data_IF_503485462948
#
_entry.id   IF_503485462948
#
_cell.length_a   1.000
_cell.length_b   1.000
_cell.length_c   1.000
_cell.angle_alpha   90.00
_cell.angle_beta   90.00
_cell.angle_gamma   90.00
#
_symmetry.space_group_name_H-M   'P 1'
#
loop_
_entity.id
_entity.type
_entity.pdbx_description
1 polymer ?
#
# COMPACT_ATOMS: atom_id res chain seq x y z
N UNK A 1 -17.08 -19.69 16.71
CA UNK A 1 -16.28 -18.59 16.04
C UNK A 1 -15.41 -17.61 17.09
N UNK A 2 -14.90 -17.85 18.05
CA UNK A 2 -13.47 -16.38 18.73
C UNK A 2 -12.92 -16.29 17.93
N UNK A 3 -13.19 -15.13 17.22
CA UNK A 3 -12.27 -13.81 17.99
C UNK A 3 -13.36 -12.56 18.00
N UNK A 4 -15.05 -12.83 18.30
CA UNK A 4 -15.62 -11.99 17.99
C UNK A 4 -15.78 -11.54 19.77
N UNK A 5 -15.25 -11.75 20.41
CA UNK A 5 -15.76 -11.54 21.79
C UNK A 5 -15.96 -10.38 22.14
N UNK A 6 -14.56 -9.51 22.03
CA UNK A 6 -14.11 -7.99 22.01
C UNK A 6 -14.85 -6.55 21.71
N UNK A 7 -15.66 -7.40 20.46
CA UNK A 7 -16.37 -6.02 19.46
C UNK A 7 -17.93 -5.56 20.27
N UNK A 8 -18.07 -4.53 20.29
CA UNK A 8 -19.21 -3.96 21.22
C UNK A 8 -20.60 -4.33 20.33
N UNK A 9 -21.87 -4.71 20.69
CA UNK A 9 -22.99 -5.55 20.32
C UNK A 9 -23.14 -4.24 19.05
N UNK A 10 -23.37 -2.50 19.52
CA UNK A 10 -23.51 -1.90 18.62
C UNK A 10 -22.70 -1.76 17.18
N UNK A 11 -21.65 -2.35 17.64
CA UNK A 11 -20.10 -1.83 16.45
C UNK A 11 -21.24 -3.82 15.28
N UNK A 12 -21.48 -4.57 15.83
CA UNK A 12 -21.38 -5.63 15.23
C UNK A 12 -22.80 -5.36 14.71
N UNK A 13 -23.97 -5.07 15.11
CA UNK A 13 -24.97 -4.89 15.10
C UNK A 13 -25.15 -3.55 13.32
N UNK A 14 -24.36 -2.47 13.95
CA UNK A 14 -24.11 -1.35 12.32
C UNK A 14 -23.30 -2.41 11.59
N UNK A 15 -22.41 -3.01 11.66
CA UNK A 15 -21.79 -3.84 11.01
C UNK A 15 -22.16 -5.06 9.41
N UNK A 16 -23.09 -5.64 10.40
CA UNK A 16 -23.77 -6.90 9.95
C UNK A 16 -25.11 -6.07 9.58
N UNK A 17 -25.61 -4.88 10.12
CA UNK A 17 -27.22 -4.61 9.79
C UNK A 17 -26.71 -3.45 8.49
N UNK A 18 -25.55 -2.57 8.27
CA UNK A 18 -25.35 -2.11 7.09
C UNK A 18 -25.17 -2.92 5.83
N UNK A 19 -26.28 -3.03 4.90
CA UNK A 19 -26.22 -3.57 3.76
C UNK A 19 -25.58 -2.28 3.10
N UNK A 20 -24.30 -2.43 2.26
CA UNK A 20 -23.73 -1.63 1.34
C UNK A 20 -24.34 -1.58 0.41
N UNK A 21 -24.69 -0.69 -0.68
CA UNK A 21 -25.81 -0.23 -1.97
C UNK A 21 -24.79 -1.03 -2.93
N UNK A 22 -25.12 -1.71 -3.64
CA UNK A 22 -23.81 -1.92 -4.82
C UNK A 22 -23.33 -1.04 -5.74
N UNK A 23 -24.22 0.11 -6.15
CA UNK A 23 -23.54 1.27 -6.27
C UNK A 23 -21.97 1.51 -5.51
N UNK A 24 -22.27 1.55 -4.07
CA UNK A 24 -21.31 2.12 -3.36
C UNK A 24 -19.74 1.10 -3.61
N UNK A 25 -19.99 -0.27 -3.52
CA UNK A 25 -19.29 -1.26 -3.47
C UNK A 25 -18.74 -1.01 -4.82
N UNK A 26 -19.12 -0.76 -6.05
CA UNK A 26 -19.29 -1.02 -7.51
C UNK A 26 -17.73 0.69 -7.34
N UNK A 27 -18.47 1.37 -6.76
CA UNK A 27 -17.73 3.04 -6.68
C UNK A 27 -16.13 2.70 -5.72
N UNK A 28 -15.88 1.90 -4.79
CA UNK A 28 -15.15 1.74 -3.94
C UNK A 28 -14.17 0.82 -4.19
N UNK A 29 -14.81 -0.14 -5.50
CA UNK A 29 -14.05 -0.98 -6.27
C UNK A 29 -13.03 -0.43 -7.48
N UNK A 30 -13.84 0.61 -8.14
CA UNK A 30 -13.39 1.47 -9.21
C UNK A 30 -12.07 2.26 -8.91
N UNK A 31 -12.21 3.11 -7.38
CA UNK A 31 -11.31 3.89 -7.11
C UNK A 31 -10.06 2.93 -6.44
N UNK A 32 -10.76 2.08 -6.11
CA UNK A 32 -9.63 1.47 -5.46
C UNK A 32 -8.39 0.71 -6.69
N UNK A 33 -9.33 0.39 -7.68
CA UNK A 33 -8.48 -0.04 -8.91
C UNK A 33 -7.49 0.96 -9.67
N UNK A 34 -7.84 2.51 -9.28
CA UNK A 34 -7.12 3.01 -10.12
C UNK A 34 -5.16 3.34 -8.87
N UNK A 35 -5.33 2.97 -7.63
CA UNK A 35 -4.26 3.56 -7.16
C UNK A 35 -3.29 2.16 -7.64
N UNK A 36 -3.93 0.77 -7.98
CA UNK A 36 -3.08 -0.73 -8.34
C UNK A 36 -2.78 -0.38 -9.80
N UNK A 37 -3.87 0.30 -10.61
CA UNK A 37 -2.78 0.46 -12.16
C UNK A 37 -1.59 1.47 -11.83
N UNK A 38 -1.53 2.40 -10.91
CA UNK A 38 -0.98 3.58 -10.86
C UNK A 38 0.75 2.68 -10.64
N UNK A 39 0.41 2.12 -9.39
CA UNK A 39 1.63 0.81 -9.32
C UNK A 39 2.08 -0.04 -9.90
N UNK A 40 1.43 -0.59 -11.32
CA UNK A 40 1.76 -1.48 -12.10
C UNK A 40 2.74 -0.57 -12.85
N UNK A 41 2.07 0.87 -13.62
CA UNK A 41 3.06 1.69 -14.11
C UNK A 41 3.89 2.63 -13.57
N UNK A 42 4.30 2.66 -12.47
CA UNK A 42 5.30 3.22 -11.68
C UNK A 42 6.24 2.50 -11.53
N UNK A 43 5.84 1.07 -11.33
CA UNK A 43 7.16 -0.33 -11.68
C UNK A 43 7.39 -0.59 -13.12
N UNK A 44 6.76 -0.45 -14.02
CA UNK A 44 6.77 -0.41 -15.03
C UNK A 44 8.24 0.86 -15.78
N UNK A 45 7.58 1.97 -15.50
CA UNK A 45 8.35 2.88 -15.51
C UNK A 45 10.12 3.02 -15.21
N UNK A 46 9.95 2.06 -13.89
CA UNK A 46 11.11 1.74 -13.20
C UNK A 46 12.12 1.24 -14.06
N UNK A 47 11.01 0.05 -14.43
CA UNK A 47 12.41 -1.54 -15.28
C UNK A 47 12.37 -0.37 -16.65
N UNK A 48 11.77 0.55 -16.97
CA UNK A 48 12.51 1.45 -18.44
C UNK A 48 13.30 2.27 -17.98
N UNK A 49 13.38 2.46 -16.88
CA UNK A 49 15.04 3.34 -16.80
C UNK A 49 15.88 2.73 -16.90
N UNK A 50 15.85 1.32 -16.28
CA UNK A 50 17.24 0.32 -16.44
C UNK A 50 17.00 -0.69 -18.08
N UNK A 51 16.46 -0.29 -18.79
CA UNK A 51 16.59 -0.49 -19.92
C UNK A 51 15.78 -1.89 -20.37
N UNK A 52 14.84 -2.13 -19.48
CA UNK A 52 13.99 -3.32 -19.34
C UNK A 52 12.77 -3.35 -19.50
N UNK A 53 12.08 -4.15 -20.74
CA UNK A 53 10.49 -3.69 -20.93
C UNK A 53 9.52 -5.15 -20.37
N UNK A 54 8.80 -4.84 -19.92
CA UNK A 54 8.03 -6.05 -19.10
C UNK A 54 6.31 -5.60 -19.55
N UNK A 55 6.07 -6.66 -19.52
CA UNK A 55 4.07 -6.42 -19.69
C UNK A 55 3.83 -5.96 -18.84
N UNK A 56 2.83 -4.78 -18.44
CA UNK A 56 2.28 -4.32 -17.24
C UNK A 56 1.29 -5.27 -16.33
N UNK A 57 0.57 -5.84 -17.31
CA UNK A 57 -0.28 -6.90 -16.75
C UNK A 57 0.58 -7.98 -16.13
N UNK A 58 1.91 -8.54 -16.55
CA UNK A 58 2.31 -9.30 -15.17
C UNK A 58 2.78 -8.51 -14.09
N UNK A 59 3.52 -7.25 -14.47
CA UNK A 59 3.85 -6.78 -12.95
C UNK A 59 2.83 -6.34 -11.93
N UNK A 60 1.63 -6.52 -12.48
CA UNK A 60 0.68 -6.07 -11.49
C UNK A 60 0.19 -7.22 -11.17
N UNK A 61 0.30 -8.11 -11.16
CA UNK A 61 0.65 -9.46 -11.31
C UNK A 61 1.68 -9.57 -9.57
N UNK A 62 2.97 -9.12 -9.96
CA UNK A 62 3.98 -9.06 -9.34
C UNK A 62 4.14 -8.53 -7.88
N UNK A 63 3.27 -7.21 -8.32
CA UNK A 63 2.99 -6.60 -6.97
C UNK A 63 1.97 -6.75 -6.02
N UNK A 64 0.65 -7.27 -6.55
CA UNK A 64 -0.62 -7.89 -6.24
C UNK A 64 -0.04 -9.45 -5.28
N UNK A 65 0.56 -10.58 -5.96
CA UNK A 65 0.94 -11.58 -5.13
C UNK A 65 1.99 -10.80 -3.73
N UNK A 66 3.21 -10.28 -4.20
CA UNK A 66 4.20 -9.62 -3.25
C UNK A 66 3.24 -9.13 -2.56
N UNK A 67 2.33 -7.89 -2.46
CA UNK A 67 1.62 -7.01 -1.59
C UNK A 67 0.65 -8.28 -0.31
N UNK A 68 0.18 -9.39 -0.80
CA UNK A 68 -0.73 -10.20 -0.11
C UNK A 68 0.20 -10.89 1.26
N UNK A 69 1.33 -11.03 0.54
CA UNK A 69 2.54 -11.46 1.18
C UNK A 69 3.25 -10.73 2.06
N UNK A 70 3.26 -9.48 1.87
CA UNK A 70 3.68 -8.65 2.70
C UNK A 70 2.71 -8.36 3.66
N UNK A 71 1.51 -8.03 3.34
CA UNK A 71 0.05 -7.86 4.19
C UNK A 71 0.08 -9.44 5.55
N UNK A 72 0.20 -10.58 5.07
CA UNK A 72 0.76 -11.64 5.78
C UNK A 72 1.35 -12.04 6.88
N UNK A 73 2.52 -11.32 6.13
CA UNK A 73 3.95 -11.64 6.97
C UNK A 73 3.56 -11.11 8.42
N UNK A 74 2.85 -9.96 8.75
CA UNK A 74 2.80 -8.94 9.99
C UNK A 74 3.61 -8.27 10.23
N UNK A 75 4.69 -7.73 9.19
CA UNK A 75 5.39 -6.92 9.76
C UNK A 75 4.78 -5.51 9.02
N UNK A 76 5.68 -4.54 9.61
CA UNK A 76 5.33 -3.15 10.01
C UNK A 76 5.25 -2.98 8.30
N UNK A 77 4.12 -2.73 7.14
CA UNK A 77 4.19 -1.78 6.08
C UNK A 77 4.82 -3.00 5.15
N UNK A 78 5.05 -4.21 5.51
CA UNK A 78 5.50 -5.48 5.06
C UNK A 78 6.84 -5.77 4.71
N UNK A 79 8.07 -4.85 5.43
CA UNK A 79 8.89 -4.57 4.61
C UNK A 79 9.93 -5.69 4.86
N UNK A 80 10.51 -6.00 3.83
CA UNK A 80 11.94 -7.14 3.74
C UNK A 80 10.83 -7.93 2.87
N UNK A 81 9.71 -8.12 3.54
CA UNK A 81 8.73 -9.52 3.08
C UNK A 81 8.32 -9.34 1.62
N UNK A 82 7.82 -8.34 1.03
CA UNK A 82 7.26 -7.66 -0.18
C UNK A 82 8.18 -7.45 -1.15
N UNK A 83 9.56 -7.18 -0.59
CA UNK A 83 10.68 -7.02 -1.69
C UNK A 83 10.95 -8.15 -2.25
N UNK A 84 11.29 -9.30 -0.61
CA UNK A 84 12.40 -10.87 -0.96
C UNK A 84 11.49 -11.05 -2.58
N UNK A 85 9.61 -10.89 -1.99
CA UNK A 85 8.89 -11.99 -2.99
C UNK A 85 8.98 -11.39 -4.50
N UNK A 86 8.90 -9.71 -4.03
CA UNK A 86 8.75 -8.98 -5.52
C UNK A 86 10.22 -9.26 -6.83
N UNK A 87 10.96 -9.39 -5.86
CA UNK A 87 12.44 -9.14 -6.33
C UNK A 87 12.60 -11.11 -7.25
N UNK A 88 11.89 -11.52 -6.19
CA UNK A 88 11.74 -13.08 -6.62
C UNK A 88 11.24 -13.53 -7.85
N UNK A 89 9.96 -12.62 -7.41
CA UNK A 89 9.27 -13.08 -9.17
C UNK A 89 9.44 -12.12 -10.31
N UNK A 90 10.52 -10.76 -10.30
CA UNK A 90 11.29 -10.40 -11.36
C UNK A 90 11.92 -11.48 -11.68
N UNK A 91 12.89 -11.93 -10.40
CA UNK A 91 14.07 -13.20 -11.80
C UNK A 91 13.35 -14.09 -11.56
N UNK A 92 12.07 -14.71 -11.36
CA UNK A 92 11.64 -15.81 -12.20
C UNK A 92 11.28 -15.50 -13.67
N UNK A 93 10.90 -14.38 -13.63
CA UNK A 93 10.71 -13.62 -15.03
C UNK A 93 11.67 -13.20 -16.25
N UNK A 94 12.95 -13.76 -15.72
CA UNK A 94 14.08 -13.61 -16.38
C UNK A 94 14.97 -12.03 -16.22
N UNK A 95 14.67 -11.26 -15.15
CA UNK A 95 15.35 -9.99 -14.70
C UNK A 95 16.08 -10.61 -13.87
N UNK A 96 17.83 -10.01 -13.98
CA UNK A 96 18.57 -10.61 -13.50
C UNK A 96 18.59 -9.77 -11.51
N UNK A 97 19.01 -10.82 -11.03
CA UNK A 97 18.86 -11.09 -9.50
C UNK A 97 19.09 -9.48 -8.93
N UNK A 98 20.24 -9.08 -8.88
CA UNK A 98 20.69 -7.79 -8.78
C UNK A 98 19.83 -6.13 -9.48
N UNK A 99 19.43 -6.64 -10.43
CA UNK A 99 18.51 -5.31 -11.17
C UNK A 99 16.94 -5.92 -10.41
N UNK A 100 16.78 -6.22 -10.44
CA UNK A 100 15.31 -6.79 -9.81
C UNK A 100 15.44 -6.40 -8.32
N UNK A 101 16.25 -6.78 -7.77
CA UNK A 101 16.34 -5.81 -6.28
C UNK A 101 16.31 -4.31 -5.96
N UNK A 102 16.99 -3.53 -7.39
CA UNK A 102 17.15 -2.89 -7.31
C UNK A 102 15.69 -1.78 -7.84
N UNK A 103 15.61 -2.62 -8.82
CA UNK A 103 14.06 -2.30 -9.20
C UNK A 103 12.84 -2.01 -8.23
N UNK A 104 12.51 -2.84 -7.40
CA UNK A 104 11.45 -3.35 -5.88
C UNK A 104 11.77 -2.17 -5.50
N UNK A 105 13.38 -1.99 -4.88
CA UNK A 105 13.94 -0.73 -3.98
C UNK A 105 13.15 0.54 -4.73
N UNK A 106 13.56 0.64 -6.00
CA UNK A 106 12.93 2.15 -6.18
C UNK A 106 11.49 2.69 -5.96
N UNK A 107 10.81 1.11 -6.90
CA UNK A 107 9.67 1.33 -6.73
C UNK A 107 9.23 1.37 -5.36
N UNK A 108 9.20 1.05 -4.04
CA UNK A 108 9.08 1.29 -2.50
C UNK A 108 9.57 2.46 -2.27
N UNK A 109 10.70 3.25 -2.48
CA UNK A 109 11.05 4.66 -2.36
C UNK A 109 9.86 5.35 -2.87
N UNK A 110 9.99 5.75 -4.19
CA UNK A 110 8.84 6.36 -4.91
C UNK A 110 7.43 6.13 -4.56
N UNK A 111 6.86 4.74 -3.96
CA UNK A 111 5.41 4.81 -3.34
C UNK A 111 5.23 4.46 -1.97
N UNK A 112 5.87 4.27 -1.47
CA UNK A 112 5.87 3.52 0.17
C UNK A 112 6.49 4.76 1.00
N UNK A 113 8.35 5.11 0.39
CA UNK A 113 8.29 6.01 1.48
C UNK A 113 8.36 7.81 1.29
N UNK A 114 8.31 7.67 0.12
CA UNK A 114 7.91 9.25 -0.38
C UNK A 114 6.49 9.46 0.39
N UNK A 115 5.48 8.67 0.21
CA UNK A 115 3.87 8.89 0.87
C UNK A 115 4.46 8.62 2.44
N UNK A 116 4.71 7.64 2.92
CA UNK A 116 4.91 7.93 4.56
C UNK A 116 5.75 8.96 5.48
N UNK A 117 6.82 9.49 4.24
CA UNK A 117 7.16 11.35 4.42
C UNK A 117 6.34 12.21 4.71
N UNK A 118 5.79 11.95 3.72
CA UNK A 118 5.16 13.20 3.57
C UNK A 118 3.96 12.85 4.20
N UNK A 119 3.19 12.02 5.01
CA UNK A 119 2.00 11.72 5.26
C UNK A 119 2.87 12.35 6.91
N UNK A 120 3.42 12.11 7.14
CA UNK A 120 4.24 12.47 8.80
C UNK A 120 4.77 13.55 8.63
N UNK A 121 5.43 14.74 7.97
CA UNK A 121 5.81 15.81 7.69
C UNK A 121 4.23 16.92 7.28
N UNK A 122 3.00 16.20 6.87
CA UNK A 122 2.17 16.57 7.20
C UNK A 122 1.37 16.23 8.65
N UNK A 123 1.41 15.56 9.43
CA UNK A 123 1.30 15.09 10.84
C UNK A 123 1.68 15.95 11.68
N UNK A 124 3.02 16.08 11.52
CA UNK A 124 3.77 16.90 12.20
C UNK A 124 3.70 18.75 12.25
N UNK A 125 3.06 19.39 11.02
CA UNK A 125 2.91 20.06 11.24
C UNK A 125 1.51 20.84 11.63
N UNK A 126 0.58 20.08 11.25
CA UNK A 126 -0.79 20.00 11.88
C UNK A 126 -0.59 19.66 13.34
N UNK A 127 -0.31 18.83 14.23
CA UNK A 127 -0.09 18.51 15.31
C UNK A 127 0.81 19.94 16.30
N UNK A 128 1.85 20.34 15.67
CA UNK A 128 2.20 21.64 16.27
C UNK A 128 1.20 22.78 15.88
N UNK A 129 0.46 22.97 14.93
CA UNK A 129 -0.39 23.97 15.21
C UNK A 129 -1.63 23.94 15.98
N UNK A 130 -2.18 22.52 16.34
CA UNK A 130 -3.14 22.49 17.14
C UNK A 130 -2.82 22.30 18.61
N UNK A 131 -2.15 21.92 18.91
CA UNK A 131 -0.75 22.21 20.48
C UNK A 131 -0.56 23.98 20.88
N UNK A 132 -0.21 24.71 19.86
CA UNK A 132 -0.43 25.78 20.13
C UNK A 132 -1.49 26.88 19.59
N UNK A 133 -2.77 25.95 19.74
CA UNK A 133 -3.80 26.77 19.28
C UNK A 133 -5.00 26.04 21.14
N UNK A 134 -4.02 24.67 21.61
CA UNK A 134 -4.66 24.85 23.01
C UNK A 134 -3.94 25.10 23.68
N UNK A 135 -2.66 25.80 23.74
CA UNK A 135 -2.47 26.76 24.83
C UNK A 135 -3.00 28.14 24.92
N UNK A 136 -2.96 28.59 23.47
CA UNK A 136 -3.63 29.96 23.46
C UNK A 136 -5.52 30.19 24.29
N UNK A 137 -5.76 29.05 24.60
CA UNK A 137 -7.18 29.18 24.87
C UNK A 137 -7.20 28.86 26.47
N UNK A 138 -5.98 28.14 27.12
CA UNK A 138 -5.93 28.24 28.58
C UNK A 138 -5.06 29.32 29.21
N UNK A 139 -4.80 30.11 28.67
CA UNK A 139 -3.80 31.42 28.82
C UNK A 139 -5.29 32.74 28.69
#
# INVERSE_FOLDING_TARGET
>A
LPPLKGLSSGFLETFYGTSFPKSVLAKSFLVTAVPWILDAVVLYLVLLSLGLEMPVIALAGVISISTIIGVASSLPGGIGSMEAVASLLLTSLGIAGVTAVAAILIFRAATFWFGSLLGALSFLYISRKYDMRAERLFK
#
